data_IF_067082796081
#
_entry.id   IF_067082796081
#
_cell.length_a   1.000
_cell.length_b   1.000
_cell.length_c   1.000
_cell.angle_alpha   90.00
_cell.angle_beta   90.00
_cell.angle_gamma   90.00
#
_symmetry.space_group_name_H-M   'P 1'
#
loop_
_entity.id
_entity.type
_entity.pdbx_description
1 polymer ?
#
# COMPACT_ATOMS: atom_id res chain seq x y z
N UNK A 1 -6.61 17.15 -25.84
CA UNK A 1 -5.97 16.01 -25.27
C UNK A 1 -5.10 16.12 -24.75
N UNK A 2 -5.28 16.44 -23.06
CA UNK A 2 -4.45 16.91 -22.57
C UNK A 2 -3.75 16.01 -21.41
N UNK A 3 -2.32 15.42 -21.93
CA UNK A 3 -1.35 15.34 -21.08
C UNK A 3 -1.65 14.59 -19.44
N UNK A 4 -2.03 13.48 -19.45
CA UNK A 4 -1.83 12.25 -18.60
C UNK A 4 -0.90 12.08 -17.87
N UNK A 5 0.51 12.07 -18.60
CA UNK A 5 1.88 11.70 -18.02
C UNK A 5 2.14 12.96 -17.07
N UNK A 6 1.64 13.68 -16.85
CA UNK A 6 2.39 14.92 -15.37
C UNK A 6 1.59 14.85 -14.21
N UNK A 7 0.49 13.72 -14.00
CA UNK A 7 0.01 14.18 -12.63
C UNK A 7 0.33 12.83 -11.78
N UNK A 8 1.59 12.26 -12.33
CA UNK A 8 1.94 11.22 -11.19
C UNK A 8 3.20 11.76 -10.81
N UNK A 9 3.88 12.32 -11.44
CA UNK A 9 5.29 13.00 -11.03
C UNK A 9 4.80 14.11 -10.53
N UNK A 10 3.73 14.92 -10.82
CA UNK A 10 3.57 16.31 -10.01
C UNK A 10 3.12 15.72 -8.66
N UNK A 11 2.74 14.83 -8.28
CA UNK A 11 2.08 13.81 -6.84
C UNK A 11 3.40 13.75 -6.20
N UNK A 12 4.24 13.45 -6.17
CA UNK A 12 5.55 13.09 -5.59
C UNK A 12 6.13 14.45 -5.11
N UNK A 13 6.22 15.38 -5.93
CA UNK A 13 7.11 16.27 -5.75
C UNK A 13 6.41 17.62 -4.58
N UNK A 14 4.60 17.24 -4.26
CA UNK A 14 4.29 18.27 -3.43
C UNK A 14 4.20 17.69 -1.80
N UNK A 15 4.62 16.44 -1.54
CA UNK A 15 4.45 15.62 -0.23
C UNK A 15 5.72 15.23 -0.09
N UNK A 16 6.98 15.30 -0.46
CA UNK A 16 8.12 14.70 -0.25
C UNK A 16 8.59 15.89 0.54
N UNK A 17 9.17 15.65 2.12
CA UNK A 17 9.55 16.62 2.85
C UNK A 17 11.09 16.87 2.43
N UNK A 18 11.89 16.83 1.40
CA UNK A 18 13.09 16.75 1.06
C UNK A 18 13.27 17.39 -0.49
N UNK A 19 12.88 18.53 -0.75
CA UNK A 19 13.23 18.73 -1.96
C UNK A 19 14.19 19.76 -1.99
N UNK A 20 14.87 19.63 -1.08
CA UNK A 20 16.62 19.68 -1.32
C UNK A 20 17.23 18.65 -1.31
N UNK A 21 16.96 17.06 -1.19
CA UNK A 21 17.78 15.65 -1.01
C UNK A 21 17.07 15.20 -2.72
N UNK A 22 18.27 15.04 -3.48
CA UNK A 22 17.99 14.28 -5.05
C UNK A 22 17.42 13.25 -4.70
N UNK A 23 16.27 12.63 -5.18
CA UNK A 23 16.02 11.43 -5.21
C UNK A 23 16.76 10.22 -5.71
N UNK A 24 16.85 9.07 -5.20
CA UNK A 24 17.49 8.35 -5.48
C UNK A 24 17.44 7.03 -6.20
N UNK A 25 15.63 6.60 -6.70
CA UNK A 25 15.00 5.70 -6.71
C UNK A 25 13.85 6.23 -7.61
N UNK A 26 13.66 5.33 -8.62
CA UNK A 26 12.39 5.58 -9.63
C UNK A 26 11.78 4.31 -9.17
N UNK A 27 10.42 4.34 -8.87
CA UNK A 27 9.76 3.06 -8.77
C UNK A 27 8.35 3.36 -9.67
N UNK A 28 8.29 2.10 -10.33
CA UNK A 28 7.09 2.34 -11.34
C UNK A 28 6.40 1.16 -11.11
N UNK A 29 4.78 1.77 -11.33
CA UNK A 29 3.67 1.05 -10.93
C UNK A 29 2.79 1.42 -12.27
N UNK A 30 2.54 0.33 -12.76
CA UNK A 30 2.16 0.27 -14.48
C UNK A 30 2.70 1.34 -15.02
N UNK A 31 1.53 2.94 -15.70
CA UNK A 31 1.94 3.76 -16.09
C UNK A 31 2.22 5.30 -15.09
N UNK A 32 2.64 4.65 -13.93
CA UNK A 32 2.57 5.70 -12.30
C UNK A 32 4.61 5.83 -12.61
N UNK A 33 4.43 6.82 -12.39
CA UNK A 33 6.59 7.06 -12.15
C UNK A 33 6.70 7.66 -10.76
N UNK A 34 7.55 7.28 -9.61
CA UNK A 34 7.88 7.93 -8.06
C UNK A 34 9.14 7.88 -8.16
N UNK A 35 9.63 9.08 -8.13
CA UNK A 35 10.88 9.67 -7.48
C UNK A 35 10.81 9.60 -6.27
N UNK A 36 11.83 8.87 -5.33
CA UNK A 36 11.71 8.44 -4.18
C UNK A 36 13.41 8.52 -3.29
N UNK A 37 12.94 8.16 -1.83
CA UNK A 37 14.21 7.98 -1.02
C UNK A 37 14.67 6.55 -0.86
N UNK A 38 15.39 5.60 -1.37
CA UNK A 38 15.88 4.37 -1.23
C UNK A 38 15.68 4.08 0.86
N UNK A 39 16.52 4.88 1.49
CA UNK A 39 16.55 5.06 2.45
C UNK A 39 15.28 5.10 3.40
N UNK A 40 14.13 5.93 2.34
CA UNK A 40 12.63 6.19 3.48
C UNK A 40 12.20 4.26 3.22
N UNK A 41 12.32 4.41 2.27
CA UNK A 41 11.87 3.20 1.67
C UNK A 41 11.83 1.66 2.09
N UNK A 42 13.56 1.28 2.28
CA UNK A 42 14.03 0.31 2.86
C UNK A 42 13.82 0.09 4.35
N UNK A 43 13.42 1.83 5.12
CA UNK A 43 13.44 1.64 6.56
C UNK A 43 12.11 1.05 6.82
N UNK A 44 11.11 0.42 5.92
CA UNK A 44 9.78 0.09 5.89
C UNK A 44 9.50 -1.28 5.58
N UNK A 45 10.03 -1.40 4.11
CA UNK A 45 9.54 -2.30 3.08
C UNK A 45 10.85 -3.35 2.75
N UNK A 46 10.73 -4.24 3.00
CA UNK A 46 11.67 -5.53 3.12
C UNK A 46 11.62 -6.02 1.43
N UNK A 47 10.74 -6.09 1.04
CA UNK A 47 10.60 -6.58 -0.52
C UNK A 47 11.49 -5.48 -1.41
N UNK A 48 10.81 -3.79 -1.31
CA UNK A 48 12.09 -3.06 -1.84
C UNK A 48 13.05 -2.81 -1.32
N UNK A 49 13.58 -3.16 -0.33
CA UNK A 49 15.28 -3.54 0.29
C UNK A 49 16.04 -4.46 -0.50
N UNK A 50 15.33 -5.82 -0.72
CA UNK A 50 15.45 -6.44 -1.87
C UNK A 50 15.55 -6.71 -2.97
N UNK A 51 14.86 -6.02 -3.77
CA UNK A 51 15.23 -5.25 -5.20
C UNK A 51 16.08 -3.81 -5.07
N UNK A 52 16.35 -3.34 -4.44
CA UNK A 52 17.30 -2.41 -4.13
C UNK A 52 18.42 -3.29 -4.10
N UNK A 53 18.82 -4.05 -3.23
CA UNK A 53 20.23 -5.14 -3.19
C UNK A 53 20.25 -5.85 -4.20
N UNK A 54 19.37 -6.22 -5.08
CA UNK A 54 19.61 -7.19 -6.18
C UNK A 54 20.24 -6.34 -7.39
N UNK A 55 19.42 -5.13 -7.42
CA UNK A 55 19.73 -3.92 -8.55
C UNK A 55 21.38 -4.11 -8.25
N UNK A 56 21.64 -4.29 -10.30
CA UNK A 56 22.98 -3.74 -10.82
C UNK A 56 23.48 -2.31 -11.23
N UNK A 57 22.47 -1.81 -10.91
CA UNK A 57 22.79 -0.37 -11.69
C UNK A 57 23.93 0.50 -10.54
N UNK A 58 24.56 0.76 -11.18
CA UNK A 58 25.59 2.13 -10.47
C UNK A 58 24.99 3.38 -10.11
N UNK A 59 23.75 3.85 -11.08
CA UNK A 59 22.87 5.28 -11.07
C UNK A 59 21.91 4.60 -10.31
N UNK A 60 20.87 5.55 -10.70
CA UNK A 60 19.30 5.86 -10.40
C UNK A 60 18.37 4.79 -10.45
N UNK A 61 18.40 3.81 -9.17
CA UNK A 61 17.60 2.27 -9.03
C UNK A 61 16.20 2.49 -9.57
N UNK A 62 15.78 1.83 -10.81
CA UNK A 62 14.60 1.66 -11.20
C UNK A 62 14.25 0.26 -10.69
N UNK A 63 12.93 0.46 -9.91
CA UNK A 63 12.50 -0.73 -9.24
C UNK A 63 10.77 -1.05 -9.90
N UNK A 64 10.45 -1.92 -11.04
CA UNK A 64 8.95 -2.22 -11.19
C UNK A 64 8.28 -2.81 -10.17
N UNK A 65 7.07 -2.06 -9.82
CA UNK A 65 5.96 -2.95 -9.06
C UNK A 65 4.85 -2.60 -9.62
N UNK A 66 4.69 -3.18 -10.39
CA UNK A 66 3.24 -3.28 -11.53
C UNK A 66 2.24 -3.43 -10.79
N UNK A 67 2.93 -5.28 -10.37
CA UNK A 67 1.98 -6.14 -9.97
C UNK A 67 1.32 -5.59 -8.61
N UNK A 68 1.81 -4.68 -7.62
CA UNK A 68 1.41 -4.55 -6.65
C UNK A 68 -0.18 -4.23 -6.31
N UNK A 69 -0.78 -5.02 -5.02
CA UNK A 69 -2.35 -4.74 -4.89
C UNK A 69 -3.13 -3.36 -4.61
N UNK A 70 -4.02 -3.08 -5.59
CA UNK A 70 -4.82 -2.06 -5.80
C UNK A 70 -4.27 -0.36 -6.30
N UNK A 71 -2.68 -1.13 -7.02
CA UNK A 71 -1.89 -0.36 -8.00
C UNK A 71 -1.54 1.49 -7.52
N UNK A 72 -1.28 2.37 -8.37
CA UNK A 72 -0.33 3.53 -7.95
C UNK A 72 -0.79 4.09 -6.73
N UNK A 73 -2.59 4.27 -6.91
CA UNK A 73 -2.77 4.68 -5.33
C UNK A 73 -2.81 4.50 -4.27
N UNK A 74 -2.95 3.18 -3.95
CA UNK A 74 -2.26 2.27 -2.76
C UNK A 74 -0.94 2.34 -2.74
N UNK A 75 -0.12 2.52 -3.70
CA UNK A 75 1.40 2.42 -3.37
C UNK A 75 1.62 3.94 -2.83
N UNK A 76 1.38 4.81 -3.72
CA UNK A 76 1.43 6.17 -2.95
C UNK A 76 0.74 6.35 -1.55
N UNK A 77 0.21 5.69 -1.07
CA UNK A 77 -0.01 5.98 0.14
C UNK A 77 0.82 4.94 1.06
N UNK A 78 1.26 3.64 0.86
CA UNK A 78 2.54 3.14 1.53
C UNK A 78 3.45 3.69 1.31
N UNK A 79 3.51 4.41 0.30
CA UNK A 79 4.98 5.65 0.23
C UNK A 79 5.10 6.91 1.24
N UNK A 80 3.33 7.20 1.08
CA UNK A 80 3.32 8.50 2.20
C UNK A 80 4.06 7.82 3.84
N UNK A 81 3.24 6.48 4.06
CA UNK A 81 3.38 6.23 5.40
C UNK A 81 5.18 5.93 5.58
N UNK A 82 5.81 5.36 4.43
CA UNK A 82 7.40 5.56 4.88
C UNK A 82 8.26 7.01 4.78
N UNK A 83 7.44 7.73 4.18
CA UNK A 83 8.17 9.49 4.66
C UNK A 83 7.10 9.92 6.22
N UNK A 84 6.50 8.73 6.74
CA UNK A 84 5.68 9.80 7.95
C UNK A 84 4.59 10.68 7.56
N UNK A 85 4.13 10.80 6.34
CA UNK A 85 3.39 11.78 5.34
C UNK A 85 1.74 11.03 6.51
N UNK A 86 1.07 12.03 6.92
CA UNK A 86 -0.19 11.23 7.09
C UNK A 86 -0.62 11.27 5.75
N UNK A 87 -1.94 10.24 6.03
CA UNK A 87 -2.52 9.56 5.02
C UNK A 87 -4.15 8.85 5.43
N UNK A 88 -5.05 8.94 4.68
CA UNK A 88 -6.50 7.78 5.56
C UNK A 88 -6.14 6.41 4.95
N UNK A 89 -6.54 5.85 6.44
CA UNK A 89 -6.94 4.29 6.09
C UNK A 89 -8.54 4.40 6.13
N UNK A 90 -9.26 3.47 5.52
CA UNK A 90 -11.07 3.99 5.07
C UNK A 90 -11.19 2.85 4.83
N UNK A 91 -12.55 1.86 4.86
CA UNK A 91 -13.27 0.84 4.25
C UNK A 91 -13.18 0.58 3.07
N UNK A 92 -12.73 1.23 2.05
CA UNK A 92 -12.51 1.30 1.18
C UNK A 92 -11.23 0.78 0.39
N UNK A 93 -10.61 1.20 1.31
CA UNK A 93 -8.78 1.24 0.63
C UNK A 93 -8.06 0.08 1.78
N UNK A 94 -8.36 -0.27 2.58
CA UNK A 94 -8.05 -1.31 4.12
C UNK A 94 -7.78 -2.30 3.63
N UNK A 95 -8.37 -3.66 2.40
CA UNK A 95 -8.01 -4.12 2.14
C UNK A 95 -6.80 -4.32 1.21
N UNK A 96 -7.05 -3.40 0.23
CA UNK A 96 -5.92 -2.78 -0.76
C UNK A 96 -4.18 -2.90 0.30
N UNK A 97 -4.69 -1.96 0.89
CA UNK A 97 -3.66 -0.93 1.98
C UNK A 97 -2.67 -2.58 2.79
N UNK A 98 -4.09 -3.33 2.86
CA UNK A 98 -3.24 -4.85 3.28
C UNK A 98 -2.67 -5.69 2.96
N UNK A 99 -3.18 -5.93 1.47
CA UNK A 99 -2.62 -6.97 0.53
C UNK A 99 -1.40 -5.94 0.23
N UNK A 100 -1.45 -4.99 -0.07
CA UNK A 100 -0.01 -3.90 -0.77
C UNK A 100 1.06 -4.25 0.58
N UNK A 101 0.40 -4.22 1.72
CA UNK A 101 1.64 -3.93 2.96
C UNK A 101 2.62 -5.61 2.71
N UNK A 102 1.08 -6.44 2.62
CA UNK A 102 2.30 -8.02 2.58
C UNK A 102 2.66 -8.05 1.70
N UNK A 103 2.62 -7.41 0.15
CA UNK A 103 3.36 -7.59 -0.93
C UNK A 103 4.71 -7.09 -0.66
N UNK A 104 4.56 -5.79 -0.43
CA UNK A 104 5.76 -4.99 0.14
C UNK A 104 6.68 -5.49 1.35
N UNK A 105 6.38 -6.49 1.72
CA UNK A 105 6.86 -6.94 3.27
C UNK A 105 6.89 -5.59 4.64
N UNK A 106 5.76 -5.12 4.14
CA UNK A 106 5.63 -4.04 5.63
C UNK A 106 5.03 -4.35 6.29
N UNK A 107 5.88 -5.65 7.27
CA UNK A 107 5.29 -6.51 8.79
C UNK A 107 6.14 -5.71 9.61
N UNK A 108 5.18 -6.18 10.54
CA UNK A 108 5.71 -5.90 12.18
C UNK A 108 6.94 -6.64 12.39
N UNK A 109 7.59 -7.73 11.72
CA UNK A 109 8.56 -8.57 11.82
C UNK A 109 9.73 -8.06 11.36
N UNK A 110 9.47 -6.70 10.63
CA UNK A 110 10.84 -6.22 9.86
C UNK A 110 10.42 -4.60 10.19
N UNK A 111 9.88 -4.19 10.88
CA UNK A 111 9.91 -2.99 11.23
C UNK A 111 8.77 -2.63 12.77
N UNK A 112 8.66 -2.47 13.49
CA UNK A 112 7.97 -2.63 14.69
C UNK A 112 6.33 -0.97 13.98
N UNK A 113 5.18 -1.22 14.70
CA UNK A 113 3.94 -0.47 14.24
C UNK A 113 4.24 0.27 12.58
N UNK A 114 4.56 -1.20 11.43
CA UNK A 114 4.37 -0.88 9.93
C UNK A 114 2.83 -1.06 9.41
N UNK A 115 3.00 -0.75 8.26
CA UNK A 115 1.73 -0.68 7.90
C UNK A 115 0.78 -1.73 7.99
N UNK A 116 1.40 -3.27 7.76
CA UNK A 116 -0.01 -4.11 7.89
C UNK A 116 -0.35 -4.37 9.53
N UNK A 117 0.33 -3.97 9.93
CA UNK A 117 -0.07 -3.94 11.42
C UNK A 117 -1.17 -2.82 11.81
N UNK A 118 -1.16 -1.24 11.34
CA UNK A 118 -2.17 -0.33 10.87
C UNK A 118 -3.46 -0.79 10.81
N UNK A 119 -3.13 -1.56 9.34
CA UNK A 119 -4.47 -1.84 8.64
C UNK A 119 -5.27 -3.25 9.44
N UNK A 120 -4.35 -4.16 9.74
CA UNK A 120 -4.93 -5.25 10.65
C UNK A 120 -5.87 -4.61 11.81
N UNK A 121 -5.11 -3.77 12.28
CA UNK A 121 -6.30 -2.91 13.45
C UNK A 121 -7.49 -2.36 13.36
N UNK A 122 -7.60 -1.73 11.77
CA UNK A 122 -8.66 -0.99 11.27
C UNK A 122 -9.72 -2.08 10.81
N UNK A 123 -9.35 -3.28 9.97
CA UNK A 123 -9.91 -4.09 10.02
C UNK A 123 -10.91 -4.54 11.37
N UNK A 124 -9.85 -5.20 12.22
CA UNK A 124 -10.47 -5.65 13.35
C UNK A 124 -11.20 -4.39 13.89
N UNK A 125 -10.91 -3.37 14.24
CA UNK A 125 -11.52 -1.99 15.35
C UNK A 125 -12.23 -1.23 14.76
N UNK A 126 -12.54 -1.14 13.41
CA UNK A 126 -12.93 -0.33 12.50
C UNK A 126 -14.51 -1.26 11.79
N UNK A 127 -13.68 -1.25 10.27
CA UNK A 127 -14.21 -1.89 9.14
C UNK A 127 -15.22 -3.06 9.78
N UNK A 128 -14.47 -4.16 10.60
CA UNK A 128 -15.23 -5.50 10.43
C UNK A 128 -16.15 -5.58 11.78
N UNK A 129 -16.73 -4.09 12.03
CA UNK A 129 -17.68 -3.84 13.43
C UNK A 129 -18.86 -3.88 13.13
N UNK A 130 -19.32 -3.45 11.98
CA UNK A 130 -20.65 -3.24 11.48
C UNK A 130 -20.93 -4.08 9.79
N UNK A 131 -22.57 -4.63 9.84
CA UNK A 131 -22.20 -4.71 8.60
C UNK A 131 -22.16 -4.09 6.96
N UNK A 132 -22.16 -2.86 7.32
CA UNK A 132 -21.79 -1.72 6.66
C UNK A 132 -20.53 -2.00 6.06
N UNK A 133 -19.59 -1.73 7.08
CA UNK A 133 -18.32 -2.01 6.85
C UNK A 133 -18.19 -3.25 6.01
N UNK A 134 -18.42 -4.33 6.74
CA UNK A 134 -17.71 -5.68 6.11
C UNK A 134 -18.33 -5.73 4.43
N UNK A 135 -19.28 -5.43 4.20
CA UNK A 135 -19.98 -5.28 3.04
C UNK A 135 -18.95 -4.87 1.85
N UNK A 136 -18.88 -3.42 2.38
CA UNK A 136 -17.54 -2.64 1.47
C UNK A 136 -16.19 -2.98 1.18
N UNK A 137 -15.63 -3.41 2.64
CA UNK A 137 -14.36 -4.49 2.34
C UNK A 137 -14.42 -5.30 1.43
N UNK A 138 -15.70 -6.33 1.71
CA UNK A 138 -15.76 -7.75 0.96
C UNK A 138 -16.02 -7.26 -0.76
N UNK A 139 -16.33 -6.16 -1.37
CA UNK A 139 -16.26 -5.73 -2.74
C UNK A 139 -15.22 -5.46 -2.65
N UNK A 140 -14.60 -4.54 -1.97
CA UNK A 140 -13.29 -4.30 -2.69
C UNK A 140 -12.21 -5.45 -2.07
N UNK A 141 -12.66 -6.27 -2.48
CA UNK A 141 -11.59 -7.52 -2.14
C UNK A 141 -11.59 -8.15 -3.56
N UNK A 142 -12.70 -8.22 -4.34
CA UNK A 142 -12.67 -8.43 -5.89
C UNK A 142 -11.41 -8.49 -6.52
N UNK A 143 -10.51 -7.37 -6.54
CA UNK A 143 -9.49 -6.78 -7.51
C UNK A 143 -8.61 -7.42 -6.68
N UNK A 144 -8.65 -8.10 -5.19
CA UNK A 144 -7.30 -8.15 -5.11
C UNK A 144 -7.01 -9.92 -4.31
N UNK A 145 -8.25 -10.58 -5.10
CA UNK A 145 -7.83 -12.07 -5.12
C UNK A 145 -6.34 -12.52 -5.81
N UNK A 146 -5.76 -13.35 -5.36
CA UNK A 146 -6.12 -14.35 -4.27
C UNK A 146 -5.44 -13.92 -3.42
N UNK A 147 -4.81 -12.80 -2.95
CA UNK A 147 -4.40 -12.24 -1.54
C UNK A 147 -4.93 -11.95 -0.86
N UNK A 148 -6.51 -11.23 -0.89
CA UNK A 148 -7.56 -11.16 0.33
C UNK A 148 -7.44 -12.24 0.69
N UNK A 149 -7.79 -13.47 -0.01
CA UNK A 149 -8.57 -14.62 0.43
C UNK A 149 -7.54 -15.47 1.44
N UNK A 150 -5.92 -15.44 1.11
CA UNK A 150 -4.85 -15.80 1.44
C UNK A 150 -4.89 -14.82 2.95
N UNK A 151 -4.73 -13.83 2.74
CA UNK A 151 -4.90 -12.70 4.45
C UNK A 151 -6.21 -13.24 5.18
N UNK A 152 -7.45 -13.99 4.46
CA UNK A 152 -8.49 -14.06 5.69
C UNK A 152 -9.28 -12.85 5.78
N UNK A 153 -9.20 -12.15 4.81
CA UNK A 153 -9.83 -10.35 4.78
C UNK A 153 -11.17 -10.89 4.06
N UNK A 154 -11.34 -11.71 2.83
CA UNK A 154 -12.84 -12.29 2.46
C UNK A 154 -13.87 -13.22 3.72
N UNK A 155 -12.53 -14.20 4.55
CA UNK A 155 -13.48 -14.97 5.26
C UNK A 155 -14.09 -14.14 6.29
N UNK A 156 -13.30 -12.93 7.11
CA UNK A 156 -13.77 -12.45 8.35
C UNK A 156 -14.62 -11.37 7.85
N UNK A 157 -14.68 -10.79 6.42
CA UNK A 157 -16.09 -10.08 5.78
C UNK A 157 -17.16 -10.54 5.70
N UNK A 158 -17.14 -11.85 5.55
CA UNK A 158 -18.53 -13.24 5.21
C UNK A 158 -18.71 -13.37 6.85
N UNK A 159 -18.14 -13.84 7.70
CA UNK A 159 -18.50 -13.88 9.01
C UNK A 159 -18.90 -12.97 9.60
N UNK A 160 -18.68 -11.68 9.53
CA UNK A 160 -19.23 -10.17 10.25
C UNK A 160 -20.45 -9.95 9.79
N UNK A 161 -20.86 -10.19 8.28
CA UNK A 161 -22.26 -10.10 7.69
C UNK A 161 -23.02 -11.19 8.13
N UNK A 162 -22.54 -12.61 8.54
CA UNK A 162 -23.42 -13.32 8.28
C UNK A 162 -23.94 -13.32 10.20
N UNK A 163 -22.93 -12.88 11.00
CA UNK A 163 -23.10 -12.66 12.77
C UNK A 163 -24.55 -11.48 12.90
N UNK A 164 -24.22 -10.57 11.69
CA UNK A 164 -25.38 -9.62 12.18
C UNK A 164 -27.00 -9.96 11.63
N UNK A 165 -27.52 -11.10 10.82
CA UNK A 165 -28.34 -12.10 10.44
C UNK A 165 -29.18 -12.56 11.16
N UNK A 166 -28.65 -12.96 12.26
CA UNK A 166 -28.99 -13.64 13.09
C UNK A 166 -29.48 -12.67 14.69
N UNK A 167 -29.74 -11.58 14.41
CA UNK A 167 -30.32 -10.61 15.83
C UNK A 167 -30.95 -9.69 14.84
#
# INVERSE_FOLDING_TARGET
MANRLSLAMERTGQWVFSQEIPTDVIVEVGEANFSLHKFMLVAKSNHIRKLIIESKEADLTRINLSDIPGGPEIFEKAAKFCYGVNFEITVHNVAALRCAAEYLQMTDKYCDNNLAGRTEDFLSQVALTSLSGALVVLKSCEDLLPMAEDLKIVQRCVDTASAKVFF
#
